data_IF_712876943255
#
_entry.id   IF_712876943255
#
_cell.length_a   1.000
_cell.length_b   1.000
_cell.length_c   1.000
_cell.angle_alpha   90.00
_cell.angle_beta   90.00
_cell.angle_gamma   90.00
#
_symmetry.space_group_name_H-M   'P 1'
#
loop_
_entity.id
_entity.type
_entity.pdbx_description
1 polymer ?
#
# COMPACT_ATOMS: atom_id res chain seq x y z
N UNK A 1 14.28 -33.10 0.05
CA UNK A 1 14.63 -32.71 -1.01
C UNK A 1 14.77 -30.97 -1.19
N UNK A 2 15.81 -30.43 -1.34
CA UNK A 2 15.76 -28.97 -1.47
C UNK A 2 15.06 -28.54 -2.89
N UNK A 3 14.49 -27.34 -2.92
CA UNK A 3 13.43 -26.83 -3.41
C UNK A 3 14.62 -25.72 -4.55
N UNK A 4 16.06 -25.63 -5.14
CA UNK A 4 16.31 -24.78 -5.45
C UNK A 4 15.98 -24.25 -6.55
N UNK A 5 14.98 -24.66 -7.84
CA UNK A 5 14.86 -24.21 -8.63
C UNK A 5 13.53 -23.17 -8.84
N UNK A 6 12.52 -23.35 -6.87
CA UNK A 6 11.52 -22.57 -7.01
C UNK A 6 11.43 -21.02 -6.84
N UNK A 7 11.28 -20.24 -7.44
CA UNK A 7 11.49 -19.06 -7.16
C UNK A 7 10.33 -18.15 -6.79
N UNK A 8 9.06 -18.71 -7.07
CA UNK A 8 7.75 -18.43 -6.59
C UNK A 8 6.50 -19.06 -6.43
N UNK A 9 5.76 -19.16 -5.17
CA UNK A 9 4.73 -20.08 -4.57
C UNK A 9 4.05 -19.02 -4.54
N UNK A 10 2.70 -19.18 -4.99
CA UNK A 10 1.60 -19.10 -5.08
C UNK A 10 0.67 -20.55 -4.12
N UNK A 11 -0.24 -19.71 -3.15
CA UNK A 11 -1.04 -20.59 -2.32
C UNK A 11 -2.01 -19.58 -2.19
N UNK A 12 -2.59 -19.01 -3.50
CA UNK A 12 -3.89 -18.00 -2.94
C UNK A 12 -5.36 -19.05 -2.96
N UNK A 13 -6.17 -18.36 -2.35
CA UNK A 13 -7.21 -19.20 -1.62
C UNK A 13 -7.54 -20.40 -1.47
N UNK A 14 -6.49 -21.03 -0.66
CA UNK A 14 -6.55 -22.73 -0.59
C UNK A 14 -7.22 -23.09 0.74
N UNK A 15 -7.78 -21.97 1.57
CA UNK A 15 -8.69 -21.96 2.92
C UNK A 15 -7.78 -22.20 3.73
N UNK A 16 -6.24 -21.98 3.75
CA UNK A 16 -5.34 -22.12 4.49
C UNK A 16 -5.51 -21.49 6.46
N UNK A 17 -4.98 -21.80 7.38
CA UNK A 17 -5.34 -21.77 8.59
C UNK A 17 -3.98 -22.22 9.23
N UNK A 18 -4.01 -21.49 10.48
CA UNK A 18 -2.37 -21.43 11.46
C UNK A 18 -1.44 -22.54 11.26
N UNK A 19 -2.42 -23.77 11.31
CA UNK A 19 -1.89 -24.96 10.79
C UNK A 19 -1.10 -25.30 9.94
N UNK A 20 -1.60 -25.12 8.67
CA UNK A 20 -1.27 -25.21 7.41
C UNK A 20 0.32 -24.18 7.55
N UNK A 21 0.18 -23.09 7.78
CA UNK A 21 0.89 -22.32 7.96
C UNK A 21 2.13 -23.02 8.33
N UNK A 22 2.25 -23.25 9.84
CA UNK A 22 3.28 -23.71 10.32
C UNK A 22 3.56 -25.12 9.47
N UNK A 23 2.89 -25.87 8.88
CA UNK A 23 3.30 -27.17 7.82
C UNK A 23 4.30 -26.38 6.96
N UNK A 24 3.16 -25.21 6.27
CA UNK A 24 4.59 -24.49 4.93
C UNK A 24 5.55 -23.93 5.65
N UNK A 25 6.04 -23.48 6.94
CA UNK A 25 7.16 -23.01 7.39
C UNK A 25 8.49 -24.22 7.37
N UNK A 26 7.74 -25.21 7.68
CA UNK A 26 9.01 -26.50 7.70
C UNK A 26 9.29 -26.93 6.08
N UNK A 27 8.24 -26.28 4.88
CA UNK A 27 8.45 -26.26 3.62
C UNK A 27 9.40 -25.37 3.06
N UNK A 28 9.02 -24.39 3.61
CA UNK A 28 9.67 -23.02 2.88
C UNK A 28 11.27 -23.04 3.32
N UNK A 29 11.63 -22.94 4.50
CA UNK A 29 13.31 -23.50 4.56
C UNK A 29 13.59 -24.49 3.76
N UNK A 30 13.37 -25.21 2.62
CA UNK A 30 13.69 -26.48 1.58
C UNK A 30 13.85 -25.16 0.22
N UNK A 31 13.64 -23.74 0.51
CA UNK A 31 13.36 -23.03 -1.24
C UNK A 31 13.78 -21.43 -0.31
N UNK A 32 15.76 -22.12 -0.34
CA UNK A 32 16.40 -21.06 -0.56
C UNK A 32 16.08 -19.64 -1.57
N UNK A 33 15.70 -19.83 -2.69
CA UNK A 33 15.74 -19.03 -4.02
C UNK A 33 14.13 -18.16 -4.23
N UNK A 34 13.14 -18.66 -2.95
CA UNK A 34 12.24 -18.53 -3.01
C UNK A 34 11.81 -16.37 -3.28
N UNK A 35 11.39 -15.90 -4.21
CA UNK A 35 11.28 -14.61 -4.27
C UNK A 35 10.18 -14.01 -4.09
N UNK A 36 8.92 -14.42 -4.85
CA UNK A 36 7.38 -14.35 -4.62
C UNK A 36 6.45 -14.98 -3.65
N UNK A 37 6.08 -15.03 -2.73
CA UNK A 37 5.34 -15.63 -2.01
C UNK A 37 3.93 -14.73 -1.68
N UNK A 38 3.15 -15.73 -2.56
CA UNK A 38 1.65 -15.35 -2.32
C UNK A 38 0.41 -16.26 -1.50
N UNK A 39 0.03 -15.62 -0.47
CA UNK A 39 -0.53 -16.50 0.83
C UNK A 39 -2.10 -15.76 0.70
N UNK A 40 -2.25 -14.83 -0.18
CA UNK A 40 -3.76 -14.30 0.03
C UNK A 40 -4.80 -15.00 0.12
N UNK A 41 -5.83 -15.26 0.46
CA UNK A 41 -7.08 -14.96 0.62
C UNK A 41 -7.59 -16.29 1.04
N UNK A 42 -6.77 -16.61 2.44
CA UNK A 42 -6.12 -17.64 3.29
C UNK A 42 -6.59 -16.99 5.02
N UNK A 43 -7.67 -17.24 5.50
CA UNK A 43 -7.90 -16.63 6.81
C UNK A 43 -6.25 -17.48 7.88
N UNK A 44 -5.22 -16.73 7.72
CA UNK A 44 -4.15 -17.41 8.90
C UNK A 44 -4.12 -17.24 9.97
N UNK A 45 -5.04 -15.79 9.68
CA UNK A 45 -5.00 -14.43 11.04
C UNK A 45 -3.47 -14.48 11.56
N UNK A 46 -3.34 -13.70 12.93
CA UNK A 46 -2.61 -13.50 13.11
C UNK A 46 -1.59 -14.50 13.50
N UNK A 47 -1.77 -15.55 14.01
CA UNK A 47 -1.21 -16.62 14.16
C UNK A 47 -0.49 -16.98 13.50
N UNK A 48 -1.39 -17.27 12.07
CA UNK A 48 -0.20 -17.95 11.26
C UNK A 48 1.07 -16.67 10.53
N UNK A 49 0.49 -15.69 11.02
CA UNK A 49 1.30 -14.33 10.18
C UNK A 49 3.31 -14.73 11.63
N UNK A 50 2.66 -14.94 12.86
CA UNK A 50 3.67 -15.03 13.65
C UNK A 50 4.52 -16.58 13.46
N UNK A 51 3.84 -16.97 12.63
CA UNK A 51 4.39 -18.35 12.43
C UNK A 51 5.57 -18.25 11.24
N UNK A 52 5.12 -17.12 10.52
CA UNK A 52 5.69 -16.62 9.04
C UNK A 52 6.81 -15.80 9.73
N UNK A 53 6.80 -15.04 10.38
CA UNK A 53 7.63 -13.93 10.71
C UNK A 53 9.41 -14.89 10.86
N UNK A 54 9.49 -15.98 11.66
CA UNK A 54 10.77 -16.03 11.91
C UNK A 54 11.53 -16.96 10.17
N UNK A 55 10.29 -16.63 9.63
CA UNK A 55 10.88 -17.64 8.04
C UNK A 55 11.42 -15.90 6.99
N UNK A 56 10.48 -15.20 7.19
CA UNK A 56 10.73 -14.09 6.67
C UNK A 56 11.90 -13.20 7.62
N UNK A 57 12.20 -12.82 8.32
CA UNK A 57 13.15 -12.75 9.09
C UNK A 57 14.47 -13.29 8.34
N UNK A 58 14.50 -14.66 8.52
CA UNK A 58 15.45 -15.26 7.66
C UNK A 58 15.85 -14.79 6.70
N UNK A 59 14.65 -14.68 5.77
CA UNK A 59 15.09 -14.74 4.61
C UNK A 59 15.28 -13.32 3.93
N UNK A 60 15.23 -12.66 4.64
CA UNK A 60 15.46 -10.75 4.72
C UNK A 60 16.96 -10.59 5.55
N UNK A 61 17.19 -11.39 6.44
CA UNK A 61 18.98 -11.21 6.79
C UNK A 61 20.15 -12.10 6.46
N UNK A 62 19.41 -13.31 5.45
CA UNK A 62 20.17 -14.38 5.22
C UNK A 62 20.17 -14.31 3.68
N UNK A 63 21.06 -13.98 2.63
CA UNK A 63 20.95 -14.00 1.19
C UNK A 63 19.27 -14.77 0.61
N UNK A 64 18.35 -14.53 1.05
CA UNK A 64 17.55 -15.23 0.41
C UNK A 64 16.43 -14.35 -0.39
N UNK A 65 16.69 -14.26 -1.44
CA UNK A 65 15.92 -12.55 -2.29
C UNK A 65 14.52 -13.02 -2.11
N UNK A 66 13.83 -12.80 -1.27
CA UNK A 66 12.19 -12.81 -1.24
C UNK A 66 11.73 -10.91 -1.83
N UNK A 67 11.44 -11.24 -2.32
CA UNK A 67 10.96 -9.67 -3.31
C UNK A 67 9.52 -9.16 -2.86
N UNK A 68 8.82 -10.10 -2.63
CA UNK A 68 7.44 -9.71 -3.26
C UNK A 68 6.94 -10.38 -1.93
N UNK A 69 5.79 -10.14 -1.51
CA UNK A 69 4.93 -10.82 0.13
C UNK A 69 3.83 -10.42 -0.21
N UNK A 70 2.78 -11.42 -0.31
CA UNK A 70 1.03 -10.72 -0.81
C UNK A 70 0.35 -11.98 0.43
N UNK A 71 -0.17 -10.93 0.92
CA UNK A 71 -1.06 -11.12 2.74
C UNK A 71 -2.59 -10.32 2.59
N UNK A 72 -3.00 -10.49 0.99
CA UNK A 72 -3.91 -9.85 0.61
C UNK A 72 -5.35 -10.73 1.20
N UNK A 73 -6.72 -10.20 2.03
CA UNK A 73 -7.63 -11.17 3.03
C UNK A 73 -7.58 -12.08 2.97
N UNK A 74 -6.45 -11.84 4.35
CA UNK A 74 -6.01 -13.06 5.49
C UNK A 74 -6.37 -12.88 6.70
N UNK A 75 -7.41 -12.05 6.79
CA UNK A 75 -8.24 -11.68 8.49
C UNK A 75 -6.63 -11.61 9.25
N UNK A 76 -6.42 -10.61 8.57
CA UNK A 76 -5.18 -10.11 9.85
C UNK A 76 -5.56 -8.83 10.63
N UNK A 77 -5.77 -8.91 11.90
CA UNK A 77 -5.32 -7.77 12.26
C UNK A 77 -4.26 -6.51 12.23
N UNK A 78 -4.69 -5.60 13.34
CA UNK A 78 -3.30 -4.46 12.83
C UNK A 78 -2.00 -5.09 14.15
N UNK A 79 -2.71 -5.82 14.97
CA UNK A 79 -1.34 -6.58 15.81
C UNK A 79 -0.71 -7.19 15.26
N UNK A 80 -0.82 -8.68 14.09
CA UNK A 80 -0.24 -9.04 13.53
C UNK A 80 0.25 -8.44 12.33
N UNK A 81 -0.16 -7.81 11.48
CA UNK A 81 0.18 -6.62 10.75
C UNK A 81 1.76 -5.46 10.91
N UNK A 82 1.41 -5.10 12.50
CA UNK A 82 1.89 -4.23 12.45
C UNK A 82 3.59 -4.75 13.51
N UNK A 83 3.26 -6.46 13.60
CA UNK A 83 4.60 -7.24 14.03
C UNK A 83 5.24 -7.85 12.77
N UNK A 84 4.22 -7.90 11.53
CA UNK A 84 5.21 -8.01 10.49
C UNK A 84 6.11 -6.95 9.82
N UNK A 85 5.15 -5.37 9.82
CA UNK A 85 5.86 -4.52 9.19
C UNK A 85 6.72 -3.94 10.41
N UNK A 86 7.46 -4.10 10.85
CA UNK A 86 8.51 -4.30 12.38
C UNK A 86 9.43 -4.85 11.80
N UNK A 87 9.31 -6.24 11.24
CA UNK A 87 10.05 -7.21 11.02
C UNK A 87 10.49 -6.74 9.83
N UNK A 88 9.87 -6.22 8.87
CA UNK A 88 10.34 -6.14 7.72
C UNK A 88 10.85 -4.79 7.44
N UNK A 89 10.71 -3.73 8.02
CA UNK A 89 11.64 -2.24 8.70
C UNK A 89 12.93 -1.93 8.43
N UNK A 90 13.56 -3.60 9.25
CA UNK A 90 14.77 -3.28 9.93
C UNK A 90 14.99 -4.93 8.78
N UNK A 91 14.84 -5.01 7.96
CA UNK A 91 15.39 -6.01 7.35
C UNK A 91 16.66 -5.36 6.37
N UNK A 92 17.82 -6.53 6.24
CA UNK A 92 19.19 -6.44 5.57
C UNK A 92 18.86 -6.23 3.97
N UNK A 93 18.11 -6.98 3.59
CA UNK A 93 17.52 -6.81 2.32
C UNK A 93 16.07 -6.20 2.25
N UNK A 94 15.83 -5.34 1.96
CA UNK A 94 14.42 -4.98 1.49
C UNK A 94 13.51 -5.63 0.94
N UNK A 95 12.09 -5.42 1.53
CA UNK A 95 11.11 -6.35 0.19
C UNK A 95 11.03 -5.21 -0.87
N UNK A 96 10.42 -5.35 -1.98
CA UNK A 96 10.25 -4.85 -3.25
C UNK A 96 8.84 -4.47 -3.33
N UNK A 97 8.49 -5.74 -2.73
CA UNK A 97 6.78 -5.25 -2.64
C UNK A 97 5.93 -6.15 -1.34
N UNK A 98 5.02 -5.56 -1.06
CA UNK A 98 4.18 -5.65 -0.29
C UNK A 98 2.89 -5.50 -0.33
N UNK A 99 1.92 -6.56 -0.42
CA UNK A 99 0.60 -6.51 -0.45
C UNK A 99 -0.26 -6.70 1.28
N UNK A 100 -1.15 -5.74 1.81
CA UNK A 100 -2.02 -6.43 3.08
C UNK A 100 -3.39 -5.71 2.57
N UNK A 101 -3.79 -5.34 1.12
CA UNK A 101 -4.73 -5.02 1.38
C UNK A 101 -5.56 -6.11 1.15
N UNK A 102 -6.88 -5.70 1.59
CA UNK A 102 -8.49 -6.15 2.09
C UNK A 102 -8.73 -6.66 3.23
N UNK A 103 -7.68 -6.40 4.25
CA UNK A 103 -7.10 -6.33 5.90
C UNK A 103 -7.85 -5.83 6.60
N UNK A 104 -9.25 -5.82 7.26
CA UNK A 104 -9.43 -4.64 7.99
C UNK A 104 -8.75 -4.36 9.37
N UNK A 105 -7.68 -3.78 9.11
CA UNK A 105 -6.74 -3.47 10.17
C UNK A 105 -7.24 -1.85 10.90
N UNK A 106 -8.27 -0.64 10.19
CA UNK A 106 -8.39 0.27 11.08
C UNK A 106 -6.88 1.58 11.12
N UNK A 107 -7.34 2.53 11.22
CA UNK A 107 -6.43 3.65 11.56
C UNK A 107 -5.31 3.25 12.75
N UNK A 108 -5.52 2.65 13.21
CA UNK A 108 -4.17 2.03 14.48
C UNK A 108 -2.96 2.09 13.53
N UNK A 109 -3.05 1.25 12.20
CA UNK A 109 -1.76 0.38 11.85
C UNK A 109 -0.72 1.53 11.26
N UNK A 110 -1.35 2.85 11.00
CA UNK A 110 -0.79 4.07 10.36
C UNK A 110 0.35 3.81 10.58
N UNK A 111 0.57 4.41 11.96
CA UNK A 111 2.47 4.41 12.90
C UNK A 111 3.01 3.32 12.18
N UNK A 112 2.92 2.01 11.87
CA UNK A 112 3.60 1.21 11.83
C UNK A 112 3.81 1.00 10.11
N UNK A 113 3.17 1.70 9.17
CA UNK A 113 3.16 1.72 7.83
C UNK A 113 4.35 3.00 7.60
N UNK A 114 3.90 4.14 8.65
CA UNK A 114 4.91 4.97 8.47
C UNK A 114 5.76 4.85 8.93
N UNK A 115 6.50 4.42 9.66
CA UNK A 115 7.81 3.36 10.04
C UNK A 115 7.96 2.28 8.47
N UNK A 116 7.41 1.66 8.47
CA UNK A 116 7.88 0.90 7.37
C UNK A 116 8.41 1.44 6.07
N UNK A 117 7.57 2.64 5.86
CA UNK A 117 7.99 3.72 4.16
C UNK A 117 9.06 4.18 4.86
N UNK A 118 9.84 3.94 5.67
CA UNK A 118 11.50 4.38 5.95
C UNK A 118 12.11 3.13 5.89
N UNK A 119 11.72 2.30 5.19
CA UNK A 119 12.32 1.02 4.25
C UNK A 119 12.57 1.40 2.70
N UNK A 120 13.05 0.39 2.26
CA UNK A 120 13.47 0.39 0.79
C UNK A 120 12.70 0.60 -0.03
N UNK A 121 11.24 -0.37 0.34
CA UNK A 121 10.19 -0.53 -0.18
C UNK A 121 9.58 0.06 -1.67
N UNK A 122 8.98 -0.68 -2.52
CA UNK A 122 9.34 0.17 -3.78
C UNK A 122 7.74 0.21 -4.23
N UNK A 123 7.30 -1.31 -3.76
CA UNK A 123 5.20 -0.92 -4.16
C UNK A 123 5.08 -1.56 -2.88
N UNK A 124 3.87 -1.02 -2.64
CA UNK A 124 2.81 -1.17 -1.59
C UNK A 124 1.66 -1.09 -1.91
N UNK A 125 0.84 -1.89 -1.41
CA UNK A 125 -0.44 -2.04 -1.85
C UNK A 125 -1.39 -2.21 -0.33
N UNK A 126 -2.27 -1.34 0.30
CA UNK A 126 -2.92 -1.20 1.26
C UNK A 126 -4.33 -0.60 0.99
N UNK A 127 -4.75 -1.43 -0.11
CA UNK A 127 -6.26 -1.14 -0.47
C UNK A 127 -7.11 -1.67 0.80
N UNK A 128 -8.30 -0.73 1.15
CA UNK A 128 -9.53 -1.30 1.57
C UNK A 128 -8.75 -2.01 3.14
N UNK A 129 -8.14 -1.16 3.52
CA UNK A 129 -7.99 -1.49 5.04
C UNK A 129 -8.11 -1.07 6.14
N UNK A 130 -9.16 0.21 5.86
CA UNK A 130 -10.07 1.00 6.82
C UNK A 130 -9.44 2.22 7.44
N UNK A 131 -8.22 3.02 6.47
CA UNK A 131 -7.45 3.47 7.40
C UNK A 131 -8.13 5.31 7.92
N UNK A 132 -8.85 5.34 7.29
CA UNK A 132 -9.87 6.76 7.35
C UNK A 132 -9.11 7.64 7.57
N UNK A 133 -10.01 9.08 7.85
CA UNK A 133 -8.84 10.38 8.21
C UNK A 133 -7.86 10.14 9.03
N UNK A 134 -8.33 9.51 9.93
CA UNK A 134 -7.23 9.67 11.38
C UNK A 134 -5.91 8.56 10.67
N UNK A 135 -6.10 7.75 9.94
CA UNK A 135 -5.09 6.89 9.58
C UNK A 135 -4.13 7.47 8.49
N UNK A 136 -4.64 8.09 7.76
CA UNK A 136 -3.54 9.60 6.85
C UNK A 136 -3.57 10.30 7.52
N UNK A 137 -3.98 10.70 8.36
CA UNK A 137 -3.36 12.14 9.10
C UNK A 137 -1.88 11.61 9.70
N UNK A 138 -1.97 10.15 9.99
CA UNK A 138 -0.87 9.84 10.71
C UNK A 138 0.46 9.44 10.04
N UNK A 139 0.05 8.84 8.65
CA UNK A 139 0.50 8.74 7.47
C UNK A 139 1.26 9.93 7.19
N UNK A 140 0.12 11.39 6.93
CA UNK A 140 0.78 12.14 6.76
C UNK A 140 1.97 12.64 7.40
N UNK A 141 1.56 12.75 8.57
CA UNK A 141 2.80 13.27 9.53
C UNK A 141 3.89 12.76 10.03
N UNK A 142 3.97 10.79 10.33
CA UNK A 142 4.55 10.10 10.19
C UNK A 142 5.87 10.20 8.59
N UNK A 143 5.12 10.36 7.57
CA UNK A 143 6.59 9.99 6.34
C UNK A 143 7.95 10.69 6.63
N UNK A 144 8.30 9.82 6.24
CA UNK A 144 9.84 9.83 6.29
C UNK A 144 10.49 11.04 5.14
N UNK A 145 11.00 11.64 5.10
CA UNK A 145 11.90 12.48 3.99
C UNK A 145 12.15 12.06 3.02
N UNK A 146 12.79 10.74 2.81
CA UNK A 146 13.42 10.69 1.71
C UNK A 146 12.76 8.97 1.53
N UNK A 147 11.26 8.86 0.76
CA UNK A 147 10.82 7.51 0.62
C UNK A 147 11.07 7.04 -0.67
N UNK A 148 11.89 5.66 -0.51
CA UNK A 148 11.84 4.76 -1.94
C UNK A 148 10.82 4.37 -2.51
N UNK A 149 9.62 4.29 -2.72
CA UNK A 149 8.51 3.98 -3.44
C UNK A 149 8.01 4.65 -4.62
N UNK A 150 7.84 3.76 -5.63
CA UNK A 150 7.18 4.03 -6.83
C UNK A 150 6.29 3.99 -7.04
N UNK A 151 5.64 2.73 -6.50
CA UNK A 151 4.21 2.41 -6.83
C UNK A 151 3.60 2.49 -5.19
N UNK A 152 2.08 2.92 -5.29
CA UNK A 152 1.15 2.45 -3.93
C UNK A 152 0.04 2.60 -4.46
N UNK A 153 -0.46 1.88 -3.81
CA UNK A 153 -2.43 1.59 -3.84
C UNK A 153 -2.80 2.05 -2.31
N UNK A 154 -3.71 2.86 -2.38
CA UNK A 154 -4.39 3.60 -1.29
C UNK A 154 -5.86 3.59 -0.99
N UNK A 155 -6.14 3.14 -2.20
CA UNK A 155 -7.90 2.51 -2.71
C UNK A 155 -8.84 2.27 -1.49
N UNK A 156 -10.01 2.62 -1.70
CA UNK A 156 -10.64 2.61 -1.23
C UNK A 156 -10.52 2.59 0.85
N UNK A 157 -10.20 3.46 0.99
CA UNK A 157 -9.64 4.04 2.63
C UNK A 157 -10.40 5.00 3.12
N UNK A 158 -10.98 5.65 2.80
CA UNK A 158 -12.11 6.80 3.01
C UNK A 158 -11.26 8.04 4.04
N UNK A 159 -9.68 8.08 3.37
CA UNK A 159 -9.59 9.15 4.02
C UNK A 159 -10.05 10.74 4.09
N UNK A 160 -10.90 10.56 3.29
CA UNK A 160 -11.19 12.56 3.01
C UNK A 160 -10.11 13.56 2.11
N UNK A 161 -10.22 14.38 3.01
CA UNK A 161 -9.39 15.51 2.72
C UNK A 161 -7.63 15.11 3.00
N UNK A 162 -7.11 14.04 3.82
CA UNK A 162 -6.24 13.79 4.50
C UNK A 162 -5.57 12.73 3.69
N UNK A 163 -5.89 12.05 3.03
CA UNK A 163 -6.00 11.47 1.61
C UNK A 163 -4.72 12.10 0.78
N UNK A 164 -5.58 13.72 0.52
CA UNK A 164 -4.98 14.17 -0.65
C UNK A 164 -3.55 15.05 0.11
N UNK A 165 -3.49 15.44 1.52
CA UNK A 165 -2.40 15.86 1.95
C UNK A 165 -1.24 14.98 2.09
N UNK A 166 -1.52 13.69 2.21
CA UNK A 166 -0.68 12.24 2.19
C UNK A 166 -0.27 12.16 1.27
N UNK A 167 -1.23 12.19 0.05
CA UNK A 167 -0.69 12.10 -1.39
C UNK A 167 0.24 13.08 -2.05
N UNK A 168 0.30 14.03 -1.05
CA UNK A 168 0.81 15.59 -1.59
C UNK A 168 2.54 15.37 -0.76
N UNK A 169 2.06 14.84 0.43
CA UNK A 169 3.59 14.64 1.16
C UNK A 169 4.29 13.43 0.39
N UNK A 170 3.99 12.18 -0.36
CA UNK A 170 4.37 11.16 -0.67
C UNK A 170 5.02 11.88 -2.56
N UNK A 171 4.77 12.61 -2.93
CA UNK A 171 4.92 13.16 -4.06
C UNK A 171 6.19 14.05 -3.65
N UNK A 172 6.21 14.89 -2.66
CA UNK A 172 7.62 15.83 -2.21
C UNK A 172 8.54 15.11 -1.95
N UNK A 173 7.75 14.10 -1.09
CA UNK A 173 9.19 12.94 -0.35
C UNK A 173 9.86 11.93 -1.07
N UNK A 174 8.52 11.15 -2.43
CA UNK A 174 9.03 10.45 -3.08
C UNK A 174 9.59 10.14 -4.31
N UNK A 175 10.98 10.93 -4.69
CA UNK A 175 11.44 11.73 -6.31
C UNK A 175 11.31 10.01 -7.41
N UNK A 176 11.18 8.76 -6.90
CA UNK A 176 10.72 8.08 -7.21
C UNK A 176 9.73 7.60 -7.89
N UNK A 177 8.49 8.25 -7.50
CA UNK A 177 7.23 7.53 -7.20
C UNK A 177 6.60 8.06 -8.88
N UNK A 178 5.93 6.74 -9.47
CA UNK A 178 5.61 6.78 -10.89
C UNK A 178 3.97 6.20 -10.55
N UNK A 179 3.61 5.88 -9.81
CA UNK A 179 1.59 5.74 -9.49
C UNK A 179 1.27 5.47 -8.20
N UNK A 180 0.07 6.63 -7.93
CA UNK A 180 -0.65 6.24 -6.55
C UNK A 180 -1.96 6.23 -7.23
N UNK A 181 -2.30 4.80 -6.73
CA UNK A 181 -4.05 4.55 -6.57
C UNK A 181 -4.40 5.10 -5.38
N UNK A 182 -5.50 6.04 -5.72
CA UNK A 182 -6.09 6.64 -5.00
C UNK A 182 -7.73 7.04 -4.72
N UNK A 183 -8.12 5.84 -5.58
CA UNK A 183 -9.72 5.59 -5.66
C UNK A 183 -10.57 5.74 -4.59
N UNK A 184 -11.59 6.05 -4.42
CA UNK A 184 -12.43 5.35 -3.42
C UNK A 184 -12.11 5.80 -2.12
N UNK A 185 -11.63 7.16 -2.20
CA UNK A 185 -11.41 7.71 -0.80
C UNK A 185 -12.00 8.97 0.01
N UNK A 186 -12.82 8.82 -0.56
CA UNK A 186 -13.87 10.20 -0.17
C UNK A 186 -13.38 11.73 -0.32
N UNK A 187 -12.48 11.70 -1.46
CA UNK A 187 -12.12 13.13 -1.31
C UNK A 187 -12.98 14.06 -1.82
N UNK A 188 -13.19 15.47 -0.68
CA UNK A 188 -13.48 16.48 -1.36
C UNK A 188 -13.02 17.45 -2.50
N UNK A 189 -14.23 17.86 -2.87
CA UNK A 189 -13.47 18.86 -4.46
C UNK A 189 -12.19 19.37 -4.12
N UNK A 190 -11.47 20.03 -2.83
CA UNK A 190 -10.72 20.93 -2.47
C UNK A 190 -9.36 19.93 -2.86
N UNK A 191 -9.62 18.53 -2.83
CA UNK A 191 -8.43 18.05 -2.42
C UNK A 191 -7.73 17.79 -4.34
N UNK A 192 -8.45 18.08 -5.13
CA UNK A 192 -7.80 18.63 -6.58
C UNK A 192 -6.86 19.69 -6.63
N UNK A 193 -6.93 20.76 -5.89
CA UNK A 193 -6.03 21.68 -5.54
C UNK A 193 -4.75 22.12 -4.68
N UNK A 194 -5.40 21.18 -4.11
CA UNK A 194 -4.03 21.10 -3.30
C UNK A 194 -2.93 19.78 -3.61
N UNK A 195 -3.39 18.63 -4.34
CA UNK A 195 -2.91 17.72 -5.31
C UNK A 195 -2.02 18.59 -6.50
N UNK A 196 -2.89 19.69 -7.55
CA UNK A 196 -2.02 20.09 -8.55
C UNK A 196 -1.57 21.35 -7.99
N UNK A 197 -1.59 22.00 -6.70
CA UNK A 197 -0.39 23.36 -6.69
C UNK A 197 1.07 22.74 -6.15
N UNK A 198 0.89 21.51 -5.25
CA UNK A 198 2.00 20.46 -4.99
C UNK A 198 2.68 19.91 -6.22
N UNK A 199 1.84 19.14 -7.46
CA UNK A 199 2.77 19.05 -8.56
C UNK A 199 3.02 20.29 -9.41
N UNK A 200 2.85 21.65 -9.33
CA UNK A 200 3.14 22.79 -9.98
C UNK A 200 4.69 22.79 -9.22
N UNK A 201 5.11 22.51 -7.65
CA UNK A 201 6.45 22.61 -7.16
C UNK A 201 7.93 21.20 -7.50
N UNK A 202 7.18 20.48 -8.36
CA UNK A 202 8.07 19.57 -8.45
C UNK A 202 8.00 18.96 -9.54
N UNK A 203 9.11 19.12 -11.06
CA UNK A 203 9.05 17.75 -11.70
C UNK A 203 9.23 16.39 -11.32
N UNK A 204 8.34 15.51 -11.19
CA UNK A 204 8.32 14.58 -10.89
C UNK A 204 8.08 13.45 -11.92
N UNK A 205 8.70 11.94 -11.35
CA UNK A 205 8.29 10.84 -12.37
C UNK A 205 7.30 10.06 -12.26
N UNK A 206 6.12 11.18 -11.95
CA UNK A 206 4.52 10.31 -11.85
C UNK A 206 4.22 10.63 -12.57
N UNK A 207 3.70 9.44 -13.29
CA UNK A 207 2.85 9.13 -14.95
C UNK A 207 1.14 9.24 -14.23
N UNK A 208 0.69 8.63 -12.97
CA UNK A 208 -0.46 8.48 -12.98
C UNK A 208 -0.81 8.94 -11.27
N UNK A 209 -1.79 9.95 -11.34
CA UNK A 209 -2.26 9.77 -9.37
C UNK A 209 -4.11 9.36 -10.27
N UNK A 210 -4.51 8.01 -9.85
CA UNK A 210 -5.76 7.75 -10.50
C UNK A 210 -6.49 7.98 -8.86
N UNK A 211 -7.65 8.89 -9.26
CA UNK A 211 -8.60 9.46 -8.00
C UNK A 211 -10.07 9.16 -8.34
N UNK A 212 -10.28 8.01 -9.36
CA UNK A 212 -11.19 7.71 -9.47
C UNK A 212 -12.66 7.11 -8.62
N UNK A 213 -13.32 6.79 -8.75
CA UNK A 213 -14.35 6.47 -8.00
C UNK A 213 -14.67 7.60 -6.40
N UNK A 214 -13.93 8.72 -6.15
CA UNK A 214 -14.11 9.72 -4.86
C UNK A 214 -15.20 10.94 -6.17
N UNK A 215 -15.97 10.64 -6.05
CA UNK A 215 -17.47 10.79 -6.70
C UNK A 215 -17.86 12.40 -6.55
N UNK A 216 -17.20 13.12 -5.69
CA UNK A 216 -17.36 14.64 -5.43
C UNK A 216 -16.00 15.73 -6.40
N UNK A 217 -15.11 14.25 -6.82
CA UNK A 217 -14.65 15.22 -8.04
C UNK A 217 -15.10 15.28 -8.88
N UNK A 218 -14.83 16.53 -9.69
CA UNK A 218 -15.43 16.93 -11.02
C UNK A 218 -14.26 17.48 -12.09
N UNK A 219 -13.93 17.66 -13.09
CA UNK A 219 -13.45 18.33 -14.04
C UNK A 219 -13.61 19.73 -13.99
N UNK A 220 -14.67 20.20 -13.87
CA UNK A 220 -15.48 21.79 -13.55
C UNK A 220 -15.62 22.27 -12.46
N UNK A 221 -14.66 21.68 -11.44
CA UNK A 221 -14.35 22.50 -10.35
C UNK A 221 -12.83 22.98 -10.26
N UNK A 222 -11.95 21.95 -10.96
CA UNK A 222 -10.61 22.68 -11.40
C UNK A 222 -9.94 22.12 -12.42
N UNK A 223 -10.30 22.90 -13.39
CA UNK A 223 -10.31 22.43 -15.04
C UNK A 223 -8.44 22.39 -14.67
N UNK A 224 -7.42 23.39 -14.11
CA UNK A 224 -6.05 23.21 -14.65
C UNK A 224 -5.57 22.18 -14.39
N UNK A 225 -6.17 20.93 -13.26
CA UNK A 225 -5.47 19.72 -13.40
C UNK A 225 -5.39 19.17 -14.72
N UNK A 226 -6.03 19.50 -16.11
CA UNK A 226 -5.60 18.91 -17.45
C UNK A 226 -4.58 19.44 -18.08
N UNK A 227 -3.99 20.34 -17.18
CA UNK A 227 -2.35 20.83 -17.67
C UNK A 227 -1.14 19.85 -17.53
N UNK A 228 -1.36 18.80 -16.45
CA UNK A 228 -0.46 18.15 -15.50
C UNK A 228 -0.53 16.56 -17.01
N UNK A 229 0.19 16.70 -17.60
CA UNK A 229 0.57 15.45 -18.59
C UNK A 229 1.67 15.21 -18.60
N UNK A 230 2.29 13.99 -18.63
CA UNK A 230 3.59 13.02 -19.01
C UNK A 230 3.02 11.82 -20.29
N UNK A 231 4.31 12.26 -21.16
CA UNK A 231 4.12 11.71 -22.56
C UNK A 231 2.89 11.89 -23.02
N UNK A 232 2.32 13.22 -23.02
CA UNK A 232 0.85 13.31 -23.79
C UNK A 232 -0.06 12.97 -22.97
N UNK A 233 -0.16 11.96 -21.49
CA UNK A 233 -1.47 11.50 -21.21
C UNK A 233 -1.61 12.68 -19.64
N UNK A 234 -2.50 12.82 -19.56
CA UNK A 234 -2.73 13.02 -18.05
C UNK A 234 -2.27 12.30 -16.83
N UNK A 235 -1.43 13.25 -16.25
CA UNK A 235 -1.56 12.54 -14.76
C UNK A 235 -2.39 11.88 -14.10
N UNK A 236 -3.12 12.84 -13.33
CA UNK A 236 -4.42 13.15 -13.23
C UNK A 236 -5.38 12.44 -13.37
N UNK A 237 -6.05 11.39 -12.88
CA UNK A 237 -7.46 10.44 -13.34
C UNK A 237 -8.30 10.81 -12.64
N UNK A 238 -9.39 11.49 -12.97
CA UNK A 238 -10.37 11.73 -11.82
C UNK A 238 -11.56 11.23 -12.61
N UNK A 239 -12.92 10.78 -11.85
CA UNK A 239 -14.25 10.76 -12.34
C UNK A 239 -14.86 10.40 -13.39
N UNK A 240 -15.42 10.20 -14.53
CA UNK A 240 -16.02 10.53 -15.73
C UNK A 240 -17.37 10.77 -15.55
N UNK A 241 -17.86 12.44 -14.66
CA UNK A 241 -18.76 12.92 -14.73
C UNK A 241 -20.01 12.61 -13.70
N UNK A 242 -19.63 12.80 -12.27
CA UNK A 242 -20.88 12.63 -11.49
C UNK A 242 -21.05 13.44 -11.07
N UNK A 243 -21.69 14.78 -11.24
CA UNK A 243 -22.03 15.68 -9.87
C UNK A 243 -23.19 15.51 -9.37
N UNK A 244 -23.03 14.60 -8.76
CA UNK A 244 -23.49 13.79 -6.96
C UNK A 244 -24.03 14.99 -6.14
N UNK A 245 -25.30 15.82 -6.60
CA UNK A 245 -25.63 16.36 -4.97
C UNK A 245 -25.90 15.88 -3.51
N UNK A 246 -25.44 14.78 -3.78
CA UNK A 246 -25.29 14.26 -2.40
C UNK A 246 -24.24 14.77 -1.76
N UNK A 247 -24.66 15.05 -0.31
CA UNK A 247 -23.54 16.21 0.61
C UNK A 247 -22.56 14.89 0.78
N UNK A 248 -21.47 16.06 1.18
CA UNK A 248 -20.12 14.88 1.48
C UNK A 248 -20.35 14.53 2.97
N UNK A 249 -20.60 13.05 2.92
CA UNK A 249 -20.71 12.43 4.62
C UNK A 249 -19.19 12.10 4.99
N UNK A 250 -18.72 12.39 5.87
CA UNK A 250 -17.50 12.09 6.81
C UNK A 250 -17.87 11.59 7.92
N UNK A 251 -18.67 11.20 7.71
CA UNK A 251 -19.38 10.48 9.28
C UNK A 251 -18.87 9.26 9.54
N UNK A 252 -18.07 9.08 10.57
CA UNK A 252 -17.13 7.70 10.69
C UNK A 252 -17.95 6.38 10.97
#
# INVERSE_FOLDING_TARGET
MSMNSLTVLTLRGNNMHKGDVKDLCKILVKMPNLRDLDISGNPIMDDGIRLLIPFISRAVEKENPLLILRLENCDLSTVGVSKLLECLTFAKQPLDMLSIADNALGSSVAGALAKFLSSHVRDINIEDIGLGTLGFQTLEEGLPMDVALTHINISKNRGGIKAAYFISRLILQAPHLVSVNAAANLLPPESLEIICNTLKQRTCNLERVDLTCNLHLSATVFPAFLDFKKHGKPILVVPPHLSTTAPYDDDP
#
